data_IF_289799353863
#
_entry.id   IF_289799353863
#
_cell.length_a   1.000
_cell.length_b   1.000
_cell.length_c   1.000
_cell.angle_alpha   90.00
_cell.angle_beta   90.00
_cell.angle_gamma   90.00
#
_symmetry.space_group_name_H-M   'P 1'
#
loop_
_entity.id
_entity.type
_entity.pdbx_description
1 polymer ?
#
# COMPACT_ATOMS: atom_id res chain seq x y z
N UNK A 1 -9.85 19.34 -30.87
CA UNK A 1 -8.73 18.83 -29.60
C UNK A 1 -9.74 17.10 -29.71
N UNK A 2 -8.99 15.98 -29.61
CA UNK A 2 -8.79 14.79 -29.17
C UNK A 2 -9.27 14.15 -28.08
N UNK A 3 -10.09 13.93 -26.74
CA UNK A 3 -10.17 13.71 -25.55
C UNK A 3 -9.17 12.49 -25.06
N UNK A 4 -8.23 12.62 -24.21
CA UNK A 4 -7.13 11.81 -23.56
C UNK A 4 -7.71 11.25 -22.48
N UNK A 5 -8.40 9.70 -23.19
CA UNK A 5 -9.30 9.00 -22.25
C UNK A 5 -7.69 7.99 -21.27
N UNK A 6 -8.06 8.70 -19.82
CA UNK A 6 -6.95 8.18 -19.00
C UNK A 6 -7.46 6.81 -18.60
N UNK A 7 -7.43 5.44 -19.17
CA UNK A 7 -7.88 4.55 -18.23
C UNK A 7 -6.79 4.01 -16.78
N UNK A 8 -7.93 4.62 -16.18
CA UNK A 8 -7.25 4.32 -14.79
C UNK A 8 -7.28 3.22 -14.57
N UNK A 9 -6.09 2.57 -13.73
CA UNK A 9 -6.40 0.82 -13.82
C UNK A 9 -7.58 0.71 -12.58
N UNK A 10 -8.75 -0.16 -12.97
CA UNK A 10 -9.45 0.28 -12.21
C UNK A 10 -9.13 -1.15 -11.26
N UNK A 11 -8.13 -0.39 -9.92
CA UNK A 11 -7.90 -1.00 -8.74
C UNK A 11 -8.97 -2.20 -8.42
N UNK A 12 -8.78 -3.49 -8.18
CA UNK A 12 -9.91 -4.07 -8.19
C UNK A 12 -10.67 -4.23 -6.83
N UNK A 13 -11.99 -3.29 -7.00
CA UNK A 13 -12.70 -3.03 -5.62
C UNK A 13 -13.32 -4.65 -5.01
N UNK A 14 -13.64 -5.49 -6.00
CA UNK A 14 -13.77 -6.76 -5.39
C UNK A 14 -12.66 -7.47 -4.51
N UNK A 15 -11.22 -6.93 -4.72
CA UNK A 15 -10.70 -7.73 -4.09
C UNK A 15 -10.29 -7.42 -2.60
N UNK A 16 -10.75 -5.37 -2.36
CA UNK A 16 -10.81 -4.95 -1.39
C UNK A 16 -11.89 -5.69 -0.46
N UNK A 17 -12.96 -5.90 -1.30
CA UNK A 17 -14.46 -6.21 -0.59
C UNK A 17 -14.02 -7.58 -0.01
N UNK A 18 -13.60 -8.31 -0.39
CA UNK A 18 -13.29 -9.98 0.25
C UNK A 18 -12.44 -10.33 0.87
N UNK A 19 -11.27 -9.01 0.99
CA UNK A 19 -10.27 -9.24 1.99
C UNK A 19 -11.18 -8.41 3.61
N UNK A 20 -11.68 -7.26 3.33
CA UNK A 20 -12.50 -7.01 4.66
C UNK A 20 -13.81 -7.90 5.03
N UNK A 21 -14.33 -8.39 4.12
CA UNK A 21 -15.33 -9.77 4.41
C UNK A 21 -14.31 -10.68 5.35
N UNK A 22 -13.75 -11.46 4.84
CA UNK A 22 -12.51 -12.41 5.33
C UNK A 22 -12.07 -12.04 6.47
N UNK A 23 -11.99 -10.50 6.98
CA UNK A 23 -11.35 -10.18 8.02
C UNK A 23 -12.44 -9.68 9.44
N UNK A 24 -13.59 -9.31 8.56
CA UNK A 24 -14.72 -9.13 9.35
C UNK A 24 -15.63 -10.55 9.92
N UNK A 25 -15.48 -11.90 9.34
CA UNK A 25 -15.70 -12.81 9.13
C UNK A 25 -14.84 -13.67 10.42
N UNK A 26 -13.63 -13.58 9.95
CA UNK A 26 -12.47 -14.20 11.45
C UNK A 26 -12.66 -13.26 12.62
N UNK A 27 -13.85 -12.26 12.64
CA UNK A 27 -14.21 -12.00 14.11
C UNK A 27 -15.69 -12.07 14.47
N UNK A 28 -16.37 -11.75 13.71
CA UNK A 28 -18.27 -12.46 13.94
C UNK A 28 -18.19 -13.91 14.28
N UNK A 29 -17.38 -14.74 13.43
CA UNK A 29 -17.46 -16.26 13.72
C UNK A 29 -16.65 -16.51 14.93
N UNK A 30 -15.91 -16.60 15.79
CA UNK A 30 -15.79 -17.00 17.26
C UNK A 30 -16.36 -16.03 18.22
N UNK A 31 -16.95 -15.29 17.79
CA UNK A 31 -17.91 -14.43 18.35
C UNK A 31 -19.43 -14.83 18.69
N UNK A 32 -20.07 -15.18 17.37
CA UNK A 32 -20.84 -15.90 16.90
C UNK A 32 -21.15 -17.04 17.72
N UNK A 33 -19.82 -18.27 17.51
CA UNK A 33 -19.98 -19.44 18.68
C UNK A 33 -19.62 -19.42 19.70
N UNK A 34 -18.91 -18.42 20.30
CA UNK A 34 -19.26 -18.17 21.78
C UNK A 34 -20.02 -17.50 22.49
N UNK A 35 -20.54 -16.66 21.79
CA UNK A 35 -22.18 -16.00 22.44
C UNK A 35 -23.12 -17.54 22.19
N UNK A 36 -23.40 -18.23 20.58
CA UNK A 36 -23.82 -19.82 21.67
C UNK A 36 -24.22 -20.56 22.07
N UNK A 37 -22.60 -21.08 22.46
CA UNK A 37 -22.12 -21.72 23.32
C UNK A 37 -22.62 -21.05 24.74
N UNK A 38 -22.51 -19.89 25.13
CA UNK A 38 -22.49 -19.45 26.58
C UNK A 38 -23.91 -19.22 26.27
N UNK A 39 -24.99 -19.08 25.58
CA UNK A 39 -26.09 -19.06 26.11
C UNK A 39 -26.93 -20.53 25.99
N UNK A 40 -26.29 -21.72 25.62
CA UNK A 40 -26.86 -22.80 26.27
C UNK A 40 -25.90 -23.17 27.28
N UNK A 41 -24.93 -23.09 27.60
CA UNK A 41 -23.67 -23.27 28.97
C UNK A 41 -24.88 -22.42 30.05
N UNK A 42 -24.85 -21.44 29.67
CA UNK A 42 -26.10 -20.30 30.66
C UNK A 42 -27.27 -20.89 30.95
N UNK A 43 -28.00 -21.37 30.24
CA UNK A 43 -29.45 -22.36 30.49
C UNK A 43 -28.73 -22.80 31.15
N UNK A 44 -28.18 -24.10 30.89
CA UNK A 44 -27.79 -25.70 31.49
C UNK A 44 -27.29 -25.44 33.16
N UNK A 45 -26.46 -23.91 33.53
CA UNK A 45 -25.87 -23.77 34.39
C UNK A 45 -27.11 -23.47 35.61
N UNK A 46 -28.10 -22.51 35.20
CA UNK A 46 -28.81 -21.92 35.87
C UNK A 46 -29.71 -23.21 36.12
N UNK A 47 -30.34 -24.05 35.21
CA UNK A 47 -31.06 -25.08 35.94
C UNK A 47 -30.42 -25.95 36.49
N UNK A 48 -29.53 -26.22 36.44
CA UNK A 48 -28.63 -27.45 37.42
C UNK A 48 -28.20 -26.74 38.57
N UNK A 49 -28.17 -25.38 39.09
CA UNK A 49 -28.12 -24.61 39.88
C UNK A 49 -29.43 -24.60 40.84
N UNK A 50 -30.88 -24.49 39.98
CA UNK A 50 -31.76 -24.08 41.10
C UNK A 50 -32.18 -25.47 41.51
N UNK A 51 -31.92 -25.73 42.40
CA UNK A 51 -31.81 -27.03 43.14
C UNK A 51 -31.28 -26.21 44.60
N UNK A 52 -32.59 -26.04 45.16
CA UNK A 52 -32.31 -25.62 47.02
C UNK A 52 -32.20 -23.83 46.92
N UNK A 53 -33.47 -23.16 46.84
CA UNK A 53 -33.77 -21.99 47.42
C UNK A 53 -32.80 -20.82 47.54
N UNK A 54 -32.26 -20.23 46.07
CA UNK A 54 -32.10 -18.99 45.55
C UNK A 54 -32.98 -18.38 45.22
N UNK A 55 -32.94 -16.67 45.45
CA UNK A 55 -34.44 -16.14 44.72
C UNK A 55 -33.27 -15.85 43.30
N UNK A 56 -34.27 -16.65 41.89
CA UNK A 56 -33.60 -16.57 40.97
C UNK A 56 -33.94 -15.14 39.58
N UNK A 57 -33.72 -13.66 40.83
CA UNK A 57 -33.46 -12.58 39.80
C UNK A 57 -31.99 -12.29 39.67
N UNK A 58 -31.14 -12.68 40.95
CA UNK A 58 -29.97 -11.92 40.96
C UNK A 58 -29.05 -12.51 39.49
N UNK A 59 -29.33 -14.34 40.11
CA UNK A 59 -28.51 -15.17 38.44
C UNK A 59 -29.11 -14.33 37.39
N UNK A 60 -29.95 -14.11 37.17
CA UNK A 60 -30.06 -13.47 35.80
C UNK A 60 -29.44 -12.48 35.39
N UNK A 61 -29.46 -11.08 36.56
CA UNK A 61 -28.93 -10.23 36.13
C UNK A 61 -26.90 -9.89 36.03
N UNK A 62 -26.29 -11.36 37.16
CA UNK A 62 -24.73 -10.94 36.26
C UNK A 62 -24.88 -12.01 34.89
N UNK A 63 -25.80 -12.59 34.81
CA UNK A 63 -25.42 -14.06 33.31
C UNK A 63 -25.46 -12.28 32.05
N UNK A 64 -26.36 -11.41 31.95
CA UNK A 64 -25.87 -10.46 31.18
C UNK A 64 -24.64 -9.30 31.34
N UNK A 65 -24.05 -9.01 32.12
CA UNK A 65 -22.91 -8.55 32.48
C UNK A 65 -21.94 -9.42 32.55
N UNK A 66 -21.84 -10.65 32.61
CA UNK A 66 -20.66 -11.46 32.01
C UNK A 66 -20.86 -11.37 30.44
N UNK A 67 -21.85 -11.65 30.13
CA UNK A 67 -22.03 -11.51 28.34
C UNK A 67 -21.83 -10.03 27.62
N UNK A 68 -21.60 -9.02 28.61
CA UNK A 68 -21.93 -7.10 28.45
C UNK A 68 -20.19 -7.33 28.26
N UNK A 69 -19.84 -7.70 29.42
CA UNK A 69 -18.41 -7.42 29.93
C UNK A 69 -17.31 -8.45 28.71
N UNK A 70 -17.30 -9.79 28.56
CA UNK A 70 -16.77 -10.60 27.31
C UNK A 70 -16.48 -9.77 26.21
N UNK A 71 -17.76 -9.92 25.80
CA UNK A 71 -18.28 -8.79 24.40
C UNK A 71 -17.65 -7.92 23.93
N UNK A 72 -17.60 -6.84 24.96
CA UNK A 72 -16.94 -5.35 25.22
C UNK A 72 -15.39 -5.32 24.99
N UNK A 73 -14.61 -6.34 26.01
CA UNK A 73 -13.64 -6.95 25.76
C UNK A 73 -12.43 -7.25 24.44
N UNK A 74 -13.55 -8.27 23.72
CA UNK A 74 -13.16 -8.95 22.56
C UNK A 74 -13.15 -7.91 21.28
N UNK A 75 -14.49 -7.19 21.75
CA UNK A 75 -14.33 -6.54 20.71
C UNK A 75 -13.04 -5.03 20.87
N UNK A 76 -12.60 -4.72 22.04
CA UNK A 76 -12.12 -3.41 22.13
C UNK A 76 -10.76 -4.47 21.93
N UNK A 77 -10.01 -5.43 22.27
CA UNK A 77 -9.29 -6.03 21.92
C UNK A 77 -8.92 -6.04 19.83
N UNK A 78 -9.89 -6.44 19.70
CA UNK A 78 -10.08 -6.09 18.16
C UNK A 78 -9.62 -4.98 17.86
N UNK A 79 -10.12 -4.55 18.18
CA UNK A 79 -9.83 -2.74 17.72
C UNK A 79 -8.85 -2.55 17.94
N UNK A 80 -8.12 -2.71 18.90
CA UNK A 80 -6.81 -2.55 19.66
C UNK A 80 -6.35 -2.83 19.07
N UNK A 81 -6.11 -4.00 18.40
CA UNK A 81 -5.32 -4.97 17.23
C UNK A 81 -5.23 -4.33 15.88
N UNK A 82 -6.30 -3.79 15.76
CA UNK A 82 -6.69 -3.28 14.23
C UNK A 82 -6.21 -1.77 13.78
N UNK A 83 -6.38 -1.32 14.85
CA UNK A 83 -5.74 0.48 14.71
C UNK A 83 -4.02 0.41 14.97
N UNK A 84 -3.22 -0.72 15.95
CA UNK A 84 -1.64 -1.18 15.92
C UNK A 84 -1.41 -1.68 14.74
N UNK A 85 -2.10 -2.32 13.84
CA UNK A 85 -2.07 -2.59 12.02
C UNK A 85 -1.65 -1.61 11.14
N UNK A 86 -2.90 -0.78 11.37
CA UNK A 86 -3.07 0.16 10.71
C UNK A 86 -1.78 1.35 10.50
N UNK A 87 -1.45 1.77 11.78
CA UNK A 87 -0.26 2.91 12.13
C UNK A 87 0.82 1.98 12.01
N UNK A 88 1.17 0.79 12.05
CA UNK A 88 2.25 0.18 11.71
C UNK A 88 2.39 0.25 9.95
N UNK A 89 1.10 -0.17 9.41
CA UNK A 89 1.45 0.01 7.86
C UNK A 89 1.87 1.23 7.24
N UNK A 90 1.22 2.41 7.71
CA UNK A 90 1.22 3.84 7.34
C UNK A 90 2.77 3.88 7.64
N UNK A 91 3.34 3.64 8.94
CA UNK A 91 4.95 3.80 8.80
C UNK A 91 5.52 3.24 8.36
N UNK A 92 5.51 2.19 7.85
CA UNK A 92 6.24 1.42 6.82
C UNK A 92 6.40 1.77 5.43
N UNK A 93 4.86 2.67 5.52
CA UNK A 93 4.79 2.86 3.83
C UNK A 93 5.75 4.80 3.77
N UNK A 94 5.34 5.43 4.51
CA UNK A 94 6.37 6.39 4.76
C UNK A 94 7.79 6.22 4.88
N UNK A 95 8.66 5.36 5.33
CA UNK A 95 9.61 5.09 5.49
C UNK A 95 10.08 4.49 3.97
N UNK A 96 9.52 3.86 3.69
CA UNK A 96 10.17 3.59 2.35
C UNK A 96 10.00 4.26 1.33
N UNK A 97 8.67 5.28 1.22
CA UNK A 97 8.49 6.65 0.46
C UNK A 97 9.76 7.44 0.65
N UNK A 98 9.91 7.20 1.99
CA UNK A 98 11.39 8.44 2.57
C UNK A 98 12.53 8.25 2.21
N UNK A 99 13.05 6.58 1.79
CA UNK A 99 14.08 6.11 1.34
C UNK A 99 14.21 5.85 -0.05
N UNK A 100 13.27 5.86 -0.60
CA UNK A 100 12.79 6.16 -2.05
C UNK A 100 13.07 7.74 -2.71
N UNK A 101 12.64 8.40 -1.66
CA UNK A 101 13.05 9.83 -2.19
C UNK A 101 14.51 9.97 -2.31
N UNK A 102 15.26 9.87 -0.43
CA UNK A 102 16.75 10.02 -0.21
C UNK A 102 17.62 9.45 -1.80
N UNK A 103 16.80 8.18 -1.77
CA UNK A 103 18.23 7.33 -2.96
C UNK A 103 18.05 8.45 -4.00
N UNK A 104 16.86 8.49 -4.38
CA UNK A 104 16.92 9.52 -6.24
C UNK A 104 17.55 10.67 -5.50
N UNK A 105 17.52 11.56 -4.32
CA UNK A 105 18.07 12.68 -4.29
C UNK A 105 19.67 12.50 -4.82
N UNK A 106 20.30 11.57 -3.43
CA UNK A 106 21.43 10.94 -3.91
C UNK A 106 22.07 11.11 -4.92
N UNK A 107 21.01 9.86 -6.08
CA UNK A 107 21.58 9.78 -7.19
C UNK A 107 22.02 10.86 -7.80
N UNK A 108 20.79 11.86 -7.86
CA UNK A 108 20.55 13.18 -8.11
C UNK A 108 21.86 14.14 -8.35
N UNK A 109 22.54 14.36 -6.67
CA UNK A 109 23.82 14.96 -6.25
C UNK A 109 24.54 14.69 -6.65
N UNK A 110 24.77 12.89 -6.69
CA UNK A 110 26.15 12.18 -7.36
C UNK A 110 26.27 13.03 -8.68
N UNK A 111 24.91 12.14 -9.60
CA UNK A 111 25.18 13.16 -11.06
C UNK A 111 25.93 14.37 -11.42
N UNK A 112 24.87 15.33 -10.39
CA UNK A 112 25.18 16.47 -10.70
C UNK A 112 26.40 17.41 -10.38
N UNK A 113 27.34 16.44 -9.52
CA UNK A 113 28.49 16.79 -8.63
C UNK A 113 29.47 16.51 -9.90
N UNK A 114 29.06 15.81 -10.90
CA UNK A 114 30.38 15.25 -12.12
C UNK A 114 30.48 16.28 -12.68
N UNK A 115 31.25 16.19 -13.63
CA UNK A 115 32.04 16.86 -14.15
C UNK A 115 31.15 15.78 -15.89
N UNK A 116 31.55 14.41 -15.80
CA UNK A 116 31.17 14.02 -17.11
C UNK A 116 29.75 13.98 -17.35
N UNK A 117 29.27 13.74 -18.75
CA UNK A 117 27.99 13.61 -19.07
C UNK A 117 27.58 12.73 -18.70
N UNK A 118 26.61 12.75 -17.36
CA UNK A 118 25.46 11.23 -17.61
C UNK A 118 24.22 11.59 -17.93
N UNK A 119 23.50 10.88 -18.40
CA UNK A 119 22.55 10.54 -19.06
C UNK A 119 21.97 9.10 -18.77
N UNK A 120 20.81 8.68 -18.89
CA UNK A 120 20.37 7.38 -18.57
C UNK A 120 18.84 7.46 -20.01
N UNK A 121 18.90 6.57 -20.57
CA UNK A 121 17.52 6.21 -21.61
C UNK A 121 16.59 4.98 -20.76
N UNK A 122 15.55 4.93 -21.74
CA UNK A 122 14.63 3.75 -21.19
C UNK A 122 14.89 2.65 -22.54
N UNK A 123 14.12 1.49 -22.34
CA UNK A 123 14.31 1.02 -23.44
C UNK A 123 13.65 1.68 -24.59
N UNK A 124 12.63 2.21 -24.84
CA UNK A 124 12.47 2.78 -25.79
C UNK A 124 13.10 4.12 -26.45
N UNK A 125 14.33 4.39 -26.01
CA UNK A 125 15.41 5.54 -25.73
C UNK A 125 14.96 6.70 -25.54
N UNK A 126 14.08 6.84 -24.53
CA UNK A 126 13.76 8.20 -24.35
C UNK A 126 14.77 8.53 -22.91
N UNK A 127 15.32 9.69 -23.03
CA UNK A 127 15.76 10.44 -21.69
C UNK A 127 15.26 9.95 -19.94
N UNK A 128 15.61 9.36 -18.98
CA UNK A 128 14.89 9.30 -17.68
C UNK A 128 16.33 10.09 -16.84
N UNK A 129 17.43 10.29 -17.22
CA UNK A 129 18.18 10.98 -16.39
C UNK A 129 18.94 12.30 -17.47
N UNK A 130 19.55 13.35 -16.98
CA UNK A 130 20.56 13.85 -17.85
C UNK A 130 20.43 15.27 -16.52
N UNK A 131 21.77 15.41 -16.42
CA UNK A 131 22.53 15.99 -15.13
C UNK A 131 23.26 17.18 -15.60
N UNK A 132 23.70 18.28 -14.73
CA UNK A 132 23.84 19.63 -15.30
C UNK A 132 25.42 19.34 -16.20
N UNK A 133 26.72 18.60 -16.30
CA UNK A 133 27.04 18.64 -17.28
C UNK A 133 26.57 18.40 -18.39
N UNK A 134 25.86 17.33 -18.69
CA UNK A 134 25.32 17.25 -19.63
C UNK A 134 24.53 18.46 -20.82
N UNK A 135 23.85 19.46 -19.57
CA UNK A 135 23.20 20.47 -19.74
C UNK A 135 23.90 21.37 -20.50
N UNK A 136 25.43 21.56 -19.96
CA UNK A 136 25.87 22.43 -20.00
C UNK A 136 26.81 22.44 -21.00
N UNK A 137 26.81 20.81 -21.80
CA UNK A 137 27.26 20.59 -23.15
C UNK A 137 26.19 20.84 -24.44
N UNK A 138 25.33 20.36 -24.10
CA UNK A 138 24.43 20.41 -25.14
C UNK A 138 23.70 21.91 -25.41
N UNK A 139 23.46 22.57 -24.23
CA UNK A 139 22.34 23.93 -24.03
C UNK A 139 21.50 23.66 -24.10
N UNK A 140 20.97 22.25 -23.35
CA UNK A 140 19.51 21.86 -23.21
C UNK A 140 19.48 21.82 -22.04
N UNK A 141 18.32 22.07 -21.29
CA UNK A 141 17.99 21.97 -19.56
C UNK A 141 17.15 20.26 -19.81
N UNK A 142 17.71 19.65 -18.85
CA UNK A 142 16.54 18.71 -18.52
C UNK A 142 15.44 18.75 -18.50
N UNK A 143 14.89 19.26 -18.16
CA UNK A 143 13.17 19.86 -18.24
C UNK A 143 12.28 19.69 -19.90
N UNK A 144 13.77 19.94 -20.83
CA UNK A 144 12.89 19.67 -22.31
C UNK A 144 13.66 18.04 -22.74
N UNK A 145 14.72 17.80 -22.35
CA UNK A 145 15.30 16.51 -23.20
C UNK A 145 14.45 15.36 -22.23
N UNK A 146 14.08 15.32 -20.68
CA UNK A 146 13.65 14.36 -19.91
C UNK A 146 12.35 13.61 -20.57
N UNK A 147 11.81 12.14 -21.34
CA UNK A 147 11.06 11.68 -21.81
C UNK A 147 11.09 11.60 -23.39
N UNK A 148 12.02 12.71 -24.11
CA UNK A 148 12.31 12.82 -25.12
C UNK A 148 13.24 12.06 -25.71
N UNK A 149 13.38 11.67 -27.02
CA UNK A 149 14.44 10.67 -27.56
C UNK A 149 15.64 11.51 -28.40
N UNK A 150 16.48 10.83 -28.82
CA UNK A 150 17.76 11.52 -29.92
C UNK A 150 17.74 12.75 -30.54
N UNK A 151 15.89 13.27 -31.21
CA UNK A 151 15.38 14.14 -31.45
C UNK A 151 16.12 16.00 -31.39
N UNK A 152 15.79 15.47 -29.63
CA UNK A 152 15.65 16.87 -29.41
C UNK A 152 17.42 17.05 -29.16
N UNK A 153 18.74 16.53 -29.18
CA UNK A 153 19.11 17.03 -28.80
C UNK A 153 20.54 17.17 -30.55
N UNK A 154 19.72 16.23 -31.34
CA UNK A 154 20.71 15.90 -32.67
C UNK A 154 19.67 16.20 -34.04
N UNK A 155 20.07 16.82 -34.91
CA UNK A 155 19.61 16.59 -36.20
C UNK A 155 19.26 15.29 -36.52
N UNK A 156 18.25 15.41 -37.90
CA UNK A 156 17.30 14.04 -37.80
C UNK A 156 17.92 12.73 -38.20
N UNK A 157 19.24 12.83 -39.34
CA UNK A 157 19.73 12.19 -39.43
C UNK A 157 21.00 11.54 -38.82
N UNK A 158 21.49 12.40 -37.67
CA UNK A 158 21.78 11.88 -36.44
C UNK A 158 21.02 11.16 -35.38
N UNK A 159 20.40 11.68 -35.04
CA UNK A 159 19.17 11.09 -33.79
C UNK A 159 18.80 9.45 -34.37
N UNK A 160 18.39 9.45 -36.03
CA UNK A 160 18.06 8.19 -36.24
C UNK A 160 19.43 7.31 -35.80
N UNK A 161 20.81 7.62 -36.55
CA UNK A 161 21.86 7.22 -36.12
C UNK A 161 22.08 6.37 -34.98
N UNK A 162 22.44 7.38 -33.96
CA UNK A 162 22.39 7.23 -32.68
C UNK A 162 21.09 6.24 -32.36
N UNK A 163 19.86 6.56 -31.99
CA UNK A 163 18.82 5.25 -31.78
C UNK A 163 18.86 4.01 -32.22
N UNK A 164 19.49 3.80 -33.65
CA UNK A 164 20.01 2.64 -34.40
C UNK A 164 21.15 1.96 -33.13
N UNK A 165 21.90 2.82 -33.62
CA UNK A 165 23.26 1.82 -32.35
C UNK A 165 22.61 1.72 -31.37
N UNK A 166 22.11 2.46 -30.61
CA UNK A 166 21.31 2.20 -29.10
C UNK A 166 20.67 0.73 -28.58
N UNK A 167 19.79 1.13 -30.10
CA UNK A 167 19.03 -0.27 -29.85
C UNK A 167 19.21 -1.73 -29.93
N UNK A 168 20.92 -1.33 -31.04
CA UNK A 168 21.71 -2.59 -31.33
C UNK A 168 22.25 -3.16 -29.74
N UNK A 169 22.76 -2.17 -29.36
CA UNK A 169 23.49 -2.45 -28.02
C UNK A 169 22.82 -3.18 -27.21
N UNK A 170 21.31 -2.77 -27.08
CA UNK A 170 20.10 -3.26 -25.91
C UNK A 170 19.95 -4.34 -26.07
N UNK A 171 20.00 -5.05 -27.57
CA UNK A 171 19.43 -6.34 -28.60
C UNK A 171 20.57 -7.55 -28.11
N UNK A 172 21.83 -7.00 -27.92
CA UNK A 172 22.98 -7.30 -27.71
C UNK A 172 23.23 -8.37 -26.40
#
# INVERSE_FOLDING_TARGET
MPEMNIDVPKVSANADRAMIRRAVWRVVLPYAIFAALWIVLSDRVVEWLAIEGAPHVWLQTFKGWFFVTVTALLLYGLVHRMLLRITEAGRRQHEEQARRLQALSLLNTIANSSTDCIFAKDLQGRYLLFNKAAEALTGKSSNEVLGQDDHVLFPPEQAVRVMANDREVIAG
#
